data_IF_201224839960
#
_entry.id   IF_201224839960
#
_cell.length_a   1.000
_cell.length_b   1.000
_cell.length_c   1.000
_cell.angle_alpha   90.00
_cell.angle_beta   90.00
_cell.angle_gamma   90.00
#
_symmetry.space_group_name_H-M   'P 1'
#
loop_
_entity.id
_entity.type
_entity.pdbx_description
1 polymer ?
#
# COMPACT_ATOMS: atom_id res chain seq x y z
N UNK A 1 -13.25 -1.74 18.20
CA UNK A 1 -12.31 -0.96 18.26
C UNK A 1 -11.24 -0.73 17.38
N UNK A 2 -10.81 0.47 16.64
CA UNK A 2 -10.19 0.49 15.98
C UNK A 2 -8.53 0.02 16.18
N UNK A 3 -8.37 -0.64 15.16
CA UNK A 3 -6.79 -1.63 15.48
C UNK A 3 -6.23 0.11 15.01
N UNK A 4 -5.14 0.11 15.89
CA UNK A 4 -3.98 1.08 15.77
C UNK A 4 -3.36 0.43 14.21
N UNK A 5 -2.81 1.51 14.06
CA UNK A 5 -1.59 1.30 12.50
C UNK A 5 -0.67 0.47 12.98
N UNK A 6 -0.31 0.77 14.41
CA UNK A 6 1.14 -0.09 14.86
C UNK A 6 0.49 -1.74 14.57
N UNK A 7 -0.59 -1.83 15.25
CA UNK A 7 -1.18 -3.27 15.08
C UNK A 7 -1.44 -3.78 13.72
N UNK A 8 -1.77 -3.33 13.37
CA UNK A 8 -2.20 -3.60 11.77
C UNK A 8 -0.89 -3.62 10.53
N UNK A 9 -0.14 -3.19 11.16
CA UNK A 9 1.13 -3.62 10.20
C UNK A 9 2.26 -4.41 10.80
N UNK A 10 2.04 -4.81 12.05
CA UNK A 10 2.37 -6.03 12.99
C UNK A 10 2.41 -6.94 12.31
N UNK A 11 0.49 -6.88 12.62
CA UNK A 11 -0.07 -8.04 12.34
C UNK A 11 0.18 -8.60 10.73
N UNK A 12 0.28 -8.11 9.83
CA UNK A 12 0.62 -8.24 8.38
C UNK A 12 2.37 -8.41 7.89
N UNK A 13 3.29 -8.18 9.46
CA UNK A 13 4.42 -8.23 8.67
C UNK A 13 5.13 -7.66 7.91
N UNK A 14 4.23 -6.14 7.97
CA UNK A 14 4.82 -5.38 7.09
C UNK A 14 5.68 -4.04 7.33
N UNK A 15 6.76 -3.60 6.98
CA UNK A 15 7.86 -2.81 7.43
C UNK A 15 7.28 -1.43 6.82
N UNK A 16 7.34 -0.28 7.16
CA UNK A 16 7.11 1.34 7.23
C UNK A 16 8.02 1.84 7.10
N UNK A 17 8.22 3.01 6.19
CA UNK A 17 9.40 4.21 6.66
C UNK A 17 8.61 5.79 6.20
N UNK A 18 8.49 6.77 6.40
CA UNK A 18 8.21 8.02 6.04
C UNK A 18 9.04 8.64 5.49
N UNK A 19 8.65 9.95 4.57
CA UNK A 19 9.50 10.72 4.22
C UNK A 19 8.83 12.23 4.52
N UNK A 20 9.13 13.25 5.26
CA UNK A 20 8.61 14.20 5.92
C UNK A 20 8.53 15.86 5.54
N UNK A 21 8.10 16.64 4.60
CA UNK A 21 8.37 17.65 4.61
C UNK A 21 7.63 18.65 5.54
N UNK A 22 6.79 19.25 5.31
CA UNK A 22 5.70 19.72 5.94
C UNK A 22 5.58 19.62 7.25
N UNK A 23 5.31 18.02 7.80
CA UNK A 23 5.16 17.32 8.84
C UNK A 23 6.16 17.64 9.69
N UNK A 24 7.31 17.77 9.31
CA UNK A 24 8.65 17.81 10.06
C UNK A 24 8.66 16.92 11.26
N UNK A 25 8.61 15.55 10.84
CA UNK A 25 8.74 14.62 11.83
C UNK A 25 7.53 13.74 12.55
N UNK A 26 6.19 15.04 12.33
CA UNK A 26 5.15 14.46 13.43
C UNK A 26 4.53 13.07 13.06
N UNK A 27 4.34 12.39 11.89
CA UNK A 27 4.07 11.26 11.22
C UNK A 27 4.77 10.45 11.64
N UNK A 28 6.23 10.21 11.83
CA UNK A 28 7.01 9.69 12.76
C UNK A 28 6.73 9.55 14.12
N UNK A 29 6.76 10.70 14.72
CA UNK A 29 6.61 10.92 16.15
C UNK A 29 5.25 10.18 16.52
N UNK A 30 4.01 10.72 16.04
CA UNK A 30 2.33 10.44 16.23
C UNK A 30 2.88 8.19 16.22
N UNK A 31 3.34 7.68 14.84
CA UNK A 31 3.76 6.55 15.41
C UNK A 31 4.75 6.00 16.53
N UNK A 32 5.64 6.65 16.80
CA UNK A 32 6.69 6.20 17.83
C UNK A 32 6.26 5.81 18.82
N UNK A 33 4.72 7.23 19.90
CA UNK A 33 4.16 7.15 20.69
C UNK A 33 3.35 5.83 21.12
N UNK A 34 3.00 4.81 19.98
CA UNK A 34 2.60 3.80 20.11
C UNK A 34 3.29 2.47 20.27
N UNK A 35 3.44 1.68 21.75
CA UNK A 35 4.29 0.65 22.03
C UNK A 35 4.50 -0.23 20.69
N UNK A 36 5.74 -0.45 20.22
CA UNK A 36 5.71 -1.96 19.55
C UNK A 36 5.48 -0.99 18.16
N UNK A 37 6.05 0.26 17.76
CA UNK A 37 6.16 0.69 16.75
C UNK A 37 7.49 0.61 16.40
N UNK A 38 8.63 0.13 17.05
CA UNK A 38 9.79 -0.58 16.23
C UNK A 38 10.03 -1.57 15.42
N UNK A 39 8.74 -2.56 15.63
CA UNK A 39 8.61 -3.64 15.12
C UNK A 39 8.27 -3.14 13.09
N UNK A 40 7.43 -2.02 13.01
CA UNK A 40 6.89 -1.56 11.88
C UNK A 40 8.07 -0.72 11.18
N UNK A 41 8.07 0.49 12.04
CA UNK A 41 9.25 1.75 11.44
C UNK A 41 10.36 1.19 11.19
N UNK A 42 10.75 1.73 10.27
CA UNK A 42 12.05 1.16 10.07
C UNK A 42 13.25 2.37 10.09
N UNK A 43 12.47 3.60 9.58
CA UNK A 43 13.01 4.83 9.62
C UNK A 43 12.57 5.59 8.92
N UNK A 44 12.85 6.94 9.30
CA UNK A 44 12.07 8.77 8.06
C UNK A 44 13.21 9.34 7.86
N UNK A 45 12.59 9.89 6.75
CA UNK A 45 13.64 11.01 6.10
C UNK A 45 12.86 12.39 6.74
N UNK A 46 13.72 13.49 6.87
CA UNK A 46 13.01 14.31 7.21
C UNK A 46 13.89 15.72 5.99
N UNK A 47 12.95 15.83 5.17
CA UNK A 47 13.60 16.32 3.86
C UNK A 47 12.77 18.13 3.61
N UNK A 48 13.02 18.63 4.55
CA UNK A 48 12.14 20.10 4.77
C UNK A 48 12.25 21.24 3.12
N UNK A 49 13.64 21.77 2.94
CA UNK A 49 14.12 22.35 1.58
C UNK A 49 14.25 21.72 0.81
N UNK A 50 14.70 22.09 -0.22
CA UNK A 50 14.68 21.30 -2.27
C UNK A 50 16.35 20.88 -2.29
N UNK A 51 17.06 21.42 -1.49
CA UNK A 51 18.18 20.64 -1.49
C UNK A 51 18.73 19.38 -0.40
N UNK A 52 17.40 18.86 0.47
CA UNK A 52 17.33 18.15 1.06
C UNK A 52 16.38 16.67 0.71
N UNK A 53 15.61 17.03 -0.37
CA UNK A 53 14.82 16.87 -0.95
C UNK A 53 15.69 15.73 -2.15
N UNK A 54 16.47 16.65 -2.48
CA UNK A 54 17.75 16.15 -3.69
C UNK A 54 18.86 15.64 -3.27
N UNK A 55 19.25 15.73 -2.11
CA UNK A 55 20.66 14.83 -1.72
C UNK A 55 20.19 13.37 -0.86
N UNK A 56 18.83 14.12 0.02
CA UNK A 56 18.70 12.62 0.86
C UNK A 56 17.70 11.34 0.33
N UNK A 57 16.21 12.67 -0.26
CA UNK A 57 15.58 11.42 -0.74
C UNK A 57 15.59 11.50 -2.05
N UNK A 58 16.41 11.81 -3.00
CA UNK A 58 17.24 11.65 -4.34
C UNK A 58 16.01 11.99 -4.99
N UNK A 59 14.91 12.94 -4.96
CA UNK A 59 14.16 13.76 -6.20
C UNK A 59 14.84 14.39 -6.58
N UNK A 60 14.33 14.12 -8.26
CA UNK A 60 14.79 14.68 -9.46
C UNK A 60 15.59 16.16 -9.41
N UNK A 61 15.96 16.87 -9.78
CA UNK A 61 16.12 18.32 -9.75
C UNK A 61 14.77 18.74 -11.08
N UNK A 62 14.81 17.92 -12.10
CA UNK A 62 14.13 18.41 -13.01
C UNK A 62 12.27 18.60 -12.66
N UNK A 63 11.91 17.55 -11.46
CA UNK A 63 10.74 17.43 -11.42
C UNK A 63 10.64 18.66 -10.02
N UNK A 64 11.85 19.31 -9.29
CA UNK A 64 11.44 20.48 -8.34
C UNK A 64 11.84 21.25 -9.16
N UNK A 65 11.79 21.14 -10.47
CA UNK A 65 12.01 22.52 -11.21
C UNK A 65 10.99 22.90 -11.97
N UNK A 66 10.44 21.94 -12.76
CA UNK A 66 9.19 21.72 -13.24
C UNK A 66 7.57 21.86 -12.69
N UNK A 67 7.83 21.43 -11.47
CA UNK A 67 6.32 21.00 -10.44
C UNK A 67 6.30 21.61 -9.59
N UNK A 68 7.69 21.55 -8.90
CA UNK A 68 8.15 22.88 -7.57
C UNK A 68 7.65 21.61 -6.53
N UNK A 69 8.14 21.61 -5.30
CA UNK A 69 8.11 20.72 -4.00
C UNK A 69 7.15 20.54 -3.69
N UNK A 70 6.15 21.33 -3.32
CA UNK A 70 4.73 21.14 -3.48
C UNK A 70 3.44 20.99 -4.85
N UNK A 71 4.04 19.39 -5.03
CA UNK A 71 3.37 18.70 -6.63
C UNK A 71 3.05 16.95 -6.00
N UNK A 72 2.51 16.31 -6.47
CA UNK A 72 2.41 15.12 -6.47
C UNK A 72 3.62 14.46 -7.21
N UNK A 73 4.56 15.26 -8.13
CA UNK A 73 5.33 14.27 -8.92
C UNK A 73 6.73 14.54 -7.61
N UNK A 74 6.89 15.45 -6.51
CA UNK A 74 7.43 15.16 -5.97
C UNK A 74 7.82 14.40 -4.84
N UNK A 75 5.68 14.72 -4.07
CA UNK A 75 5.36 13.37 -3.40
C UNK A 75 5.62 11.87 -3.56
N UNK A 76 5.63 11.54 -4.89
CA UNK A 76 6.11 10.36 -5.84
C UNK A 76 7.14 9.95 -5.26
N UNK A 77 7.86 10.85 -5.97
CA UNK A 77 9.74 10.37 -5.94
C UNK A 77 10.25 10.54 -4.50
N UNK A 78 8.94 11.26 -3.85
CA UNK A 78 10.02 11.12 -2.28
C UNK A 78 9.19 9.76 -1.60
N UNK A 79 8.04 9.30 -1.76
CA UNK A 79 8.08 7.51 -1.54
C UNK A 79 8.71 6.66 -2.06
N UNK A 80 8.64 6.84 -3.00
CA UNK A 80 9.21 5.89 -3.88
C UNK A 80 10.97 5.41 -3.60
N UNK A 81 11.78 6.64 -3.85
CA UNK A 81 12.93 6.78 -3.66
C UNK A 81 13.25 5.97 -1.62
N UNK A 82 12.61 6.50 -1.21
CA UNK A 82 12.70 6.19 0.66
C UNK A 82 12.06 4.90 0.76
N UNK A 83 11.22 4.56 0.13
CA UNK A 83 11.28 2.93 -0.20
C UNK A 83 12.44 1.96 -0.50
N UNK A 84 12.99 2.59 -1.41
CA UNK A 84 14.26 1.76 -2.05
C UNK A 84 15.36 1.97 -1.23
N UNK A 85 15.51 3.07 -0.76
CA UNK A 85 16.52 3.46 -0.24
C UNK A 85 16.63 2.77 1.54
N UNK A 86 15.16 2.33 1.89
CA UNK A 86 15.01 2.08 3.42
C UNK A 86 14.76 0.30 3.01
N UNK A 87 14.67 0.00 2.38
CA UNK A 87 14.05 -1.81 2.07
C UNK A 87 12.98 -1.74 2.93
N UNK A 88 12.13 -1.00 2.60
CA UNK A 88 10.86 -1.54 3.43
C UNK A 88 9.34 -2.02 2.24
N UNK A 89 8.55 -1.95 2.96
CA UNK A 89 7.26 -2.94 2.50
C UNK A 89 6.55 -1.44 1.99
N UNK A 90 6.32 -0.47 2.95
CA UNK A 90 5.60 0.66 2.46
C UNK A 90 6.61 1.74 2.69
N UNK A 91 6.44 2.94 2.56
CA UNK A 91 6.95 4.17 2.62
C UNK A 91 5.96 5.01 2.28
N UNK A 92 5.66 6.00 2.76
CA UNK A 92 4.63 7.17 2.53
C UNK A 92 5.38 8.63 2.94
N UNK A 93 5.01 9.59 1.95
CA UNK A 93 5.99 11.14 1.74
C UNK A 93 4.43 12.02 2.03
N UNK A 94 5.08 13.22 2.64
CA UNK A 94 4.36 14.32 2.66
C UNK A 94 4.80 16.00 2.43
N UNK A 95 4.50 16.15 1.29
CA UNK A 95 4.57 18.11 0.79
C UNK A 95 3.74 18.65 1.04
N UNK A 96 3.76 20.12 0.98
CA UNK A 96 2.64 20.72 0.84
C UNK A 96 2.78 22.05 1.83
N UNK A 97 1.71 23.05 1.36
CA UNK A 97 2.09 24.15 2.55
C UNK A 97 1.46 24.18 3.87
N UNK A 98 2.02 24.24 4.69
CA UNK A 98 1.32 24.27 6.01
C UNK A 98 1.30 25.98 6.62
N UNK A 99 1.27 27.14 5.80
CA UNK A 99 1.19 28.12 5.98
C UNK A 99 2.36 28.82 6.78
N UNK A 100 1.74 29.76 7.47
CA UNK A 100 0.71 31.13 7.00
C UNK A 100 1.22 31.53 5.68
N UNK A 101 2.49 31.20 5.18
CA UNK A 101 2.44 31.69 3.93
C UNK A 101 2.76 30.48 2.41
N UNK A 102 2.13 30.77 1.49
CA UNK A 102 1.95 30.03 0.62
C UNK A 102 2.88 30.13 -0.15
N UNK A 103 3.83 28.93 -0.49
CA UNK A 103 5.01 28.82 -1.31
C UNK A 103 4.18 28.36 -3.07
N UNK A 104 4.99 28.44 -3.99
CA UNK A 104 5.19 28.02 -5.30
C UNK A 104 3.96 28.74 -6.52
N UNK A 105 3.24 29.67 -5.93
CA UNK A 105 1.89 30.54 -6.05
C UNK A 105 0.59 29.46 -5.75
N UNK A 106 0.83 28.34 -5.31
CA UNK A 106 -0.13 27.11 -4.31
C UNK A 106 -0.77 27.70 -3.03
N UNK A 107 -2.58 27.46 -3.16
CA UNK A 107 -2.80 27.75 -1.57
C UNK A 107 -2.06 27.29 -0.26
N UNK A 108 -2.07 27.73 0.76
CA UNK A 108 -2.09 27.31 1.95
C UNK A 108 -2.97 25.87 2.02
N UNK A 109 -2.40 25.29 2.62
CA UNK A 109 -3.50 23.92 3.24
C UNK A 109 -3.19 22.87 1.59
N UNK A 110 -2.50 22.81 0.49
CA UNK A 110 -2.19 22.00 -0.20
C UNK A 110 -1.27 21.02 0.07
N UNK A 111 -1.59 19.63 -0.13
CA UNK A 111 -0.97 18.67 0.46
C UNK A 111 -0.75 17.65 -0.10
N UNK A 112 0.34 17.22 -0.52
CA UNK A 112 0.25 16.12 -1.46
C UNK A 112 0.71 14.72 -0.64
N UNK A 113 -0.03 13.55 -0.51
CA UNK A 113 0.60 12.45 -0.32
C UNK A 113 0.77 11.31 -0.85
N UNK A 114 1.84 10.98 -0.84
CA UNK A 114 2.37 9.65 -1.61
C UNK A 114 2.53 8.39 -0.97
N UNK A 115 2.18 7.01 -0.84
CA UNK A 115 2.28 5.53 -0.60
C UNK A 115 3.12 4.80 -1.69
N UNK A 116 4.15 4.19 -1.64
CA UNK A 116 4.66 3.10 -2.26
C UNK A 116 4.79 2.07 -1.74
N UNK A 117 3.63 1.28 -2.18
CA UNK A 117 3.51 0.00 -1.32
C UNK A 117 3.64 -1.39 -2.42
N UNK A 118 4.81 -2.26 -2.17
CA UNK A 118 5.30 -3.01 -3.39
C UNK A 118 5.78 -2.34 -4.31
N UNK A 119 5.03 -2.61 -5.75
CA UNK A 119 5.15 -1.64 -7.13
C UNK A 119 4.10 -1.26 -7.39
N UNK A 120 3.64 -0.64 -6.31
CA UNK A 120 2.42 0.31 -6.90
C UNK A 120 2.69 1.42 -6.23
N UNK A 121 2.22 2.68 -6.29
CA UNK A 121 1.75 3.75 -6.06
C UNK A 121 0.61 4.24 -5.69
N UNK A 122 0.69 5.08 -4.85
CA UNK A 122 -1.10 6.01 -4.60
C UNK A 122 -0.46 7.12 -4.23
N UNK A 123 -1.46 7.92 -4.70
CA UNK A 123 -0.87 9.24 -4.70
C UNK A 123 -2.46 10.32 -3.89
N UNK A 124 -2.58 10.66 -3.15
CA UNK A 124 -3.67 11.51 -2.89
C UNK A 124 -3.05 13.27 -2.70
N UNK A 125 -4.06 14.09 -3.27
CA UNK A 125 -3.98 15.67 -2.92
C UNK A 125 -5.36 16.08 -2.00
N UNK A 126 -4.96 17.38 -0.48
CA UNK A 126 -5.62 17.39 -0.15
C UNK A 126 -5.79 18.51 0.06
N UNK A 127 -6.64 19.51 0.02
CA UNK A 127 -6.93 20.83 0.93
C UNK A 127 -7.79 21.45 2.50
N UNK A 128 -6.33 21.10 2.85
CA UNK A 128 -6.67 21.61 4.62
C UNK A 128 -6.71 22.82 4.79
N UNK A 129 -7.66 23.07 5.96
CA UNK A 129 -7.98 24.42 6.55
C UNK A 129 -7.80 24.65 7.84
N UNK A 130 -7.12 25.80 8.41
CA UNK A 130 -6.67 26.17 9.77
C UNK A 130 -5.49 26.53 9.85
N UNK A 131 -4.86 26.64 11.49
CA UNK A 131 -3.38 26.71 11.38
C UNK A 131 -2.60 26.11 11.09
N UNK A 132 -1.20 26.50 10.82
CA UNK A 132 -0.53 25.72 10.11
C UNK A 132 -0.10 24.45 11.47
N UNK A 133 -0.48 24.41 12.91
CA UNK A 133 -0.64 23.24 13.32
C UNK A 133 -1.71 22.31 13.32
N UNK A 134 -2.99 22.17 13.05
CA UNK A 134 -3.39 21.82 12.41
C UNK A 134 -3.83 21.29 11.12
N UNK A 135 -2.90 22.07 10.44
CA UNK A 135 -2.89 21.34 8.53
C UNK A 135 -1.77 20.33 9.17
N UNK A 136 -0.83 20.52 9.67
CA UNK A 136 0.00 19.21 10.27
C UNK A 136 -0.66 17.69 10.41
N UNK A 137 -1.22 18.30 11.73
CA UNK A 137 -2.00 17.10 12.16
C UNK A 137 -3.19 16.27 11.22
N UNK A 138 -3.80 16.71 10.61
CA UNK A 138 -4.89 16.85 9.26
C UNK A 138 -4.23 16.05 8.62
N UNK A 139 -2.65 16.33 8.25
CA UNK A 139 -2.23 15.56 7.16
C UNK A 139 -1.71 14.35 7.91
N UNK A 140 -0.90 14.41 8.84
CA UNK A 140 -0.42 13.22 9.41
C UNK A 140 -1.95 11.96 9.57
N UNK A 141 -3.42 12.53 10.35
CA UNK A 141 -4.23 12.09 10.31
C UNK A 141 -5.04 11.29 8.42
N UNK A 142 -4.90 12.03 7.55
CA UNK A 142 -4.86 11.47 6.68
C UNK A 142 -3.85 10.51 5.60
N UNK A 143 -2.54 10.84 6.05
CA UNK A 143 -1.25 9.54 5.98
C UNK A 143 -2.37 8.38 6.86
N UNK A 144 -2.30 8.15 7.73
CA UNK A 144 -2.78 7.17 8.28
C UNK A 144 -4.13 6.34 8.08
N UNK A 145 -5.24 7.27 7.43
CA UNK A 145 -6.13 6.87 6.97
C UNK A 145 -5.85 6.18 5.62
N UNK A 146 -4.82 6.75 4.63
CA UNK A 146 -4.47 6.43 3.26
C UNK A 146 -3.96 5.27 3.46
N UNK A 147 -3.14 4.37 4.65
CA UNK A 147 -2.52 3.23 4.50
C UNK A 147 -3.82 1.87 5.01
N UNK A 148 -4.70 2.55 5.93
CA UNK A 148 -5.45 1.93 6.94
C UNK A 148 -6.51 1.07 5.63
N UNK A 149 -6.93 2.39 4.65
CA UNK A 149 -7.60 2.11 3.30
C UNK A 149 -7.08 1.06 2.35
N UNK A 150 -5.86 1.47 2.24
CA UNK A 150 -4.98 0.14 1.19
C UNK A 150 -4.98 -0.89 1.63
N UNK A 151 -4.23 -1.36 3.00
CA UNK A 151 -4.67 -2.58 3.37
C UNK A 151 -5.58 -3.30 3.59
N UNK A 152 -7.16 -2.81 3.89
CA UNK A 152 -8.11 -3.08 3.70
C UNK A 152 -9.02 -3.66 2.97
N UNK A 153 -8.76 -2.95 1.95
CA UNK A 153 -9.03 -3.22 0.10
C UNK A 153 -8.42 -4.18 -0.61
N UNK A 154 -6.80 -4.50 0.24
CA UNK A 154 -6.04 -5.44 -0.25
C UNK A 154 -6.63 -7.00 0.46
N UNK A 155 -7.31 -7.22 1.50
CA UNK A 155 -8.15 -8.36 2.39
C UNK A 155 -9.29 -8.23 1.46
N UNK A 156 -10.34 -7.50 1.43
CA UNK A 156 -11.40 -7.57 0.73
C UNK A 156 -10.96 -8.39 -0.97
N UNK A 157 -10.02 -7.96 -1.72
CA UNK A 157 -9.67 -8.96 -2.81
C UNK A 157 -9.23 -10.07 -2.51
N UNK A 158 -8.60 -9.98 -1.78
CA UNK A 158 -8.16 -11.56 -1.06
C UNK A 158 -8.74 -12.81 -0.44
N UNK A 159 -9.65 -12.03 0.29
CA UNK A 159 -10.62 -12.66 1.07
C UNK A 159 -11.89 -13.41 -0.33
N UNK A 160 -12.18 -12.34 -1.40
CA UNK A 160 -13.27 -12.70 -2.43
C UNK A 160 -12.36 -13.92 -3.61
N UNK A 161 -11.31 -13.69 -3.55
CA UNK A 161 -10.45 -14.67 -4.70
C UNK A 161 -10.54 -16.23 -3.64
N UNK A 162 -9.88 -15.86 -2.47
CA UNK A 162 -9.69 -17.31 -1.57
C UNK A 162 -11.05 -17.89 -1.59
N UNK A 163 -11.89 -17.41 -1.32
CA UNK A 163 -13.31 -17.78 -1.54
C UNK A 163 -13.75 -18.45 -2.59
N UNK A 164 -13.53 -17.60 -3.67
CA UNK A 164 -13.92 -18.30 -4.89
C UNK A 164 -12.39 -19.45 -5.28
N UNK A 165 -11.27 -19.38 -5.25
CA UNK A 165 -10.73 -20.65 -5.28
C UNK A 165 -10.71 -21.86 -4.40
N UNK A 166 -11.62 -21.49 -3.36
CA UNK A 166 -12.22 -22.72 -2.53
C UNK A 166 -13.84 -23.35 -2.49
N UNK A 167 -14.36 -22.32 -3.56
CA UNK A 167 -15.64 -22.90 -4.27
C UNK A 167 -15.08 -24.16 -5.30
N UNK A 168 -14.12 -23.41 -6.23
CA UNK A 168 -13.89 -24.10 -7.46
C UNK A 168 -12.82 -25.28 -7.33
N UNK A 169 -12.28 -25.42 -6.13
CA UNK A 169 -11.19 -26.36 -5.51
C UNK A 169 -12.74 -27.61 -5.11
N UNK A 170 -14.04 -27.29 -4.55
CA UNK A 170 -15.12 -27.88 -3.92
C UNK A 170 -15.67 -28.46 -4.80
N UNK A 171 -16.09 -27.85 -6.25
CA UNK A 171 -16.53 -28.08 -7.06
C UNK A 171 -16.00 -29.08 -8.16
N UNK A 172 -14.39 -29.03 -8.23
CA UNK A 172 -13.50 -29.91 -8.67
C UNK A 172 -13.54 -31.22 -8.27
N UNK A 173 -13.33 -31.35 -6.53
CA UNK A 173 -13.66 -32.37 -5.97
C UNK A 173 -14.77 -33.29 -6.12
N UNK A 174 -15.54 -32.76 -5.84
CA UNK A 174 -17.67 -33.31 -6.29
C UNK A 174 -17.32 -33.90 -7.98
N UNK A 175 -16.95 -33.09 -8.89
CA UNK A 175 -17.04 -33.76 -10.51
C UNK A 175 -15.79 -35.42 -10.10
N UNK A 176 -14.61 -35.31 -9.27
CA UNK A 176 -14.17 -36.04 -9.34
C UNK A 176 -14.92 -37.40 -8.54
N UNK A 177 -15.52 -37.17 -7.78
CA UNK A 177 -16.68 -38.20 -6.70
C UNK A 177 -16.84 -38.76 -7.49
N UNK A 178 -17.86 -38.05 -8.41
CA UNK A 178 -19.14 -38.44 -9.39
C UNK A 178 -18.44 -39.37 -10.14
N UNK A 179 -17.24 -38.83 -11.13
CA UNK A 179 -16.76 -39.79 -12.08
C UNK A 179 -15.91 -41.08 -11.16
N UNK A 180 -15.32 -41.10 -9.96
CA UNK A 180 -15.04 -42.33 -9.29
C UNK A 180 -16.20 -43.29 -8.91
N UNK A 181 -17.40 -42.45 -8.32
CA UNK A 181 -18.57 -43.29 -8.20
C UNK A 181 -19.67 -43.90 -9.16
N UNK A 182 -19.15 -43.16 -10.86
CA UNK A 182 -20.06 -43.88 -11.82
C UNK A 182 -18.85 -44.86 -12.58
N UNK A 183 -17.75 -44.56 -12.24
CA UNK A 183 -16.30 -45.72 -12.93
C UNK A 183 -16.55 -46.95 -11.40
N UNK A 184 -16.73 -46.82 -10.65
CA UNK A 184 -17.11 -48.02 -9.80
C UNK A 184 -18.27 -49.09 -10.24
N UNK A 185 -19.49 -47.78 -10.19
CA UNK A 185 -20.70 -48.69 -11.03
C UNK A 185 -20.57 -49.12 -12.35
N UNK A 186 -19.79 -49.00 -13.28
CA UNK A 186 -19.53 -49.20 -14.74
C UNK A 186 -18.82 -50.18 -14.00
N UNK A 187 -17.62 -50.49 -13.40
CA UNK A 187 -16.98 -51.73 -13.10
C UNK A 187 -17.68 -52.91 -12.40
N UNK A 188 -18.88 -52.35 -11.64
CA UNK A 188 -19.55 -53.60 -10.70
C UNK A 188 -20.47 -54.10 -11.93
N UNK A 189 -21.01 -53.34 -12.61
CA UNK A 189 -22.61 -53.76 -13.68
C UNK A 189 -21.53 -54.85 -14.99
N UNK A 190 -20.00 -54.44 -14.76
CA UNK A 190 -19.57 -55.16 -16.53
C UNK A 190 -18.38 -55.89 -16.01
N UNK A 191 -18.69 -57.28 -16.24
CA UNK A 191 -17.59 -58.58 -16.24
C UNK A 191 -17.42 -58.44 -17.57
N UNK A 192 -15.87 -58.14 -17.86
CA UNK A 192 -15.24 -57.93 -19.25
C UNK A 192 -15.76 -57.91 -20.54
N UNK A 193 -15.85 -56.85 -21.19
CA UNK A 193 -16.23 -56.38 -22.53
C UNK A 193 -14.85 -55.30 -22.55
N UNK A 194 -13.30 -55.86 -23.14
CA UNK A 194 -12.44 -54.97 -23.62
C UNK A 194 -13.30 -54.45 -24.91
N UNK A 195 -13.18 -52.86 -25.26
CA UNK A 195 -13.61 -51.80 -26.44
C UNK A 195 -12.59 -50.95 -26.47
N UNK A 196 -11.67 -50.65 -27.54
CA UNK A 196 -9.89 -49.96 -27.52
C UNK A 196 -10.81 -48.30 -28.18
N UNK A 197 -10.65 -47.41 -27.72
CA UNK A 197 -10.72 -45.96 -28.28
C UNK A 197 -9.98 -44.98 -27.79
N UNK A 198 -8.41 -45.31 -28.03
CA UNK A 198 -8.00 -43.88 -27.91
C UNK A 198 -6.55 -44.42 -29.41
N UNK A 199 -7.52 -43.58 -30.32
CA UNK A 199 -6.33 -43.28 -31.40
C UNK A 199 -7.23 -41.92 -32.31
N UNK A 200 -6.63 -40.70 -32.31
CA UNK A 200 -6.42 -39.36 -33.43
C UNK A 200 -7.41 -38.51 -32.36
N UNK A 201 -6.42 -37.42 -32.07
CA UNK A 201 -6.21 -36.19 -32.01
C UNK A 201 -5.54 -35.64 -30.70
N UNK A 202 -4.12 -34.88 -31.01
CA UNK A 202 -4.01 -34.02 -32.25
C UNK A 202 -5.18 -32.68 -32.82
#
# INVERSE_FOLDING_TARGET
MKKSLVNLLTENNLSLATCESLTGGLFASTLTHIPGASQILKGGLIVYCNEAKKIIAKVSPITLEKYGAVSEQCAREMAQNTQQLLKVDLAISFTGNAGPQALENKPVGLVYISLAIQERLINKSYQFFGSREEIKEQTVEAGIELIEKVLNEKYEKFTIWSLKGFVLLNIYLFFILIFYFLFQVYYQNNQFVLMPFIYNLF
#
